data_IF_975416042391
#
_entry.id   IF_975416042391
#
_cell.length_a   1.000
_cell.length_b   1.000
_cell.length_c   1.000
_cell.angle_alpha   90.00
_cell.angle_beta   90.00
_cell.angle_gamma   90.00
#
_symmetry.space_group_name_H-M   'P 1'
#
loop_
_entity.id
_entity.type
_entity.pdbx_description
1 polymer ?
#
# COMPACT_ATOMS: atom_id res chain seq x y z
N UNK A 1 -1.48 0.47 33.30
CA UNK A 1 -2.38 0.70 32.36
C UNK A 1 -3.29 -0.05 31.75
N UNK A 2 -2.82 -1.79 32.65
CA UNK A 2 -3.93 -2.88 32.54
C UNK A 2 -5.51 -2.45 33.01
N UNK A 3 -5.48 -1.82 34.56
CA UNK A 3 -5.92 -1.37 35.15
C UNK A 3 -6.69 -0.01 34.48
N UNK A 4 -6.35 0.83 33.78
CA UNK A 4 -7.20 1.77 33.30
C UNK A 4 -7.76 1.32 31.88
N UNK A 5 -7.37 0.15 31.18
CA UNK A 5 -8.52 0.01 30.18
C UNK A 5 -9.60 -0.56 30.65
N UNK A 6 -9.86 -1.19 31.98
CA UNK A 6 -10.69 -1.55 32.45
C UNK A 6 -11.60 -0.36 33.10
N UNK A 7 -11.76 0.78 33.08
CA UNK A 7 -12.33 2.10 33.43
C UNK A 7 -13.59 2.07 32.85
N UNK A 8 -14.77 2.74 32.71
CA UNK A 8 -15.72 2.54 32.22
C UNK A 8 -16.28 4.06 31.93
N UNK A 9 -15.02 4.92 32.26
CA UNK A 9 -15.83 6.47 31.86
C UNK A 9 -14.38 6.87 30.89
N UNK A 10 -13.73 5.79 30.19
CA UNK A 10 -12.97 5.90 29.79
C UNK A 10 -13.65 5.90 28.10
N UNK A 11 -13.53 6.66 27.05
CA UNK A 11 -14.18 6.91 25.54
C UNK A 11 -13.29 5.60 24.34
N UNK A 12 -15.01 4.95 24.09
CA UNK A 12 -14.05 4.18 22.55
C UNK A 12 -12.64 4.44 22.12
N UNK A 13 -12.03 5.92 21.80
CA UNK A 13 -11.17 5.79 21.42
C UNK A 13 -9.85 5.78 22.13
N UNK A 14 -9.82 6.26 23.46
CA UNK A 14 -9.04 6.03 24.70
C UNK A 14 -8.66 4.76 24.82
N UNK A 15 -9.58 4.05 25.29
CA UNK A 15 -9.94 2.92 25.34
C UNK A 15 -8.89 1.40 24.20
N UNK A 16 -9.34 2.02 23.00
CA UNK A 16 -8.43 1.21 21.65
C UNK A 16 -6.95 1.81 22.17
N UNK A 17 -6.88 3.17 22.40
CA UNK A 17 -5.25 3.48 22.39
C UNK A 17 -4.72 2.54 24.11
N UNK A 18 -5.23 2.57 24.79
CA UNK A 18 -4.58 2.06 26.00
C UNK A 18 -4.68 0.08 25.35
N UNK A 19 -5.73 -0.55 24.52
CA UNK A 19 -5.20 -1.67 23.98
C UNK A 19 -3.91 -1.38 22.62
N UNK A 20 -4.08 -0.81 22.11
CA UNK A 20 -2.84 -0.90 20.99
C UNK A 20 -1.39 -0.93 22.15
N UNK A 21 -1.41 0.35 23.36
CA UNK A 21 -0.17 0.26 23.67
C UNK A 21 0.26 -0.73 24.71
N UNK A 22 -0.93 -1.28 25.48
CA UNK A 22 -0.66 -2.84 26.05
C UNK A 22 -0.12 -3.74 25.24
N UNK A 23 -0.64 -4.07 23.94
CA UNK A 23 -0.13 -4.66 22.93
C UNK A 23 1.20 -4.81 23.08
N UNK A 24 1.62 -3.34 22.56
CA UNK A 24 2.78 -3.12 22.52
C UNK A 24 4.11 -3.65 23.52
N UNK A 25 3.30 -2.95 24.79
CA UNK A 25 4.37 -3.75 26.14
C UNK A 25 4.54 -5.04 26.50
N UNK A 26 3.37 -5.64 26.50
CA UNK A 26 3.03 -7.27 26.47
C UNK A 26 4.03 -7.95 25.12
N UNK A 27 4.07 -7.31 24.25
CA UNK A 27 4.75 -7.89 22.85
C UNK A 27 6.96 -7.75 23.37
N UNK A 28 6.78 -6.33 24.05
CA UNK A 28 8.27 -6.19 24.72
C UNK A 28 8.75 -7.44 25.68
N UNK A 29 7.79 -7.52 26.68
CA UNK A 29 7.91 -8.41 27.38
C UNK A 29 8.21 -10.46 26.93
N UNK A 30 7.68 -10.43 25.80
CA UNK A 30 7.20 -11.34 25.50
C UNK A 30 6.02 -12.27 25.73
N UNK A 31 4.92 -11.59 26.18
CA UNK A 31 3.65 -11.87 26.72
C UNK A 31 3.16 -12.22 25.10
N UNK A 32 3.10 -12.96 24.67
CA UNK A 32 1.99 -12.54 23.16
C UNK A 32 0.73 -13.17 23.01
N UNK A 33 0.21 -13.99 23.94
CA UNK A 33 -1.05 -14.28 24.19
C UNK A 33 -1.88 -13.25 24.77
N UNK A 34 -1.30 -12.32 25.38
CA UNK A 34 -1.81 -11.12 26.11
C UNK A 34 -1.79 -9.94 25.52
N UNK A 35 -0.41 -9.88 24.30
CA UNK A 35 -0.18 -9.20 23.80
C UNK A 35 -1.31 -9.30 22.22
N UNK A 36 -1.46 -10.56 21.71
CA UNK A 36 -3.06 -10.54 20.72
C UNK A 36 -4.52 -9.90 21.46
N UNK A 37 -4.70 -10.59 23.03
CA UNK A 37 -5.84 -10.14 23.45
C UNK A 37 -5.91 -8.64 22.90
N UNK A 38 -4.79 -7.92 23.65
CA UNK A 38 -5.05 -6.40 23.76
C UNK A 38 -5.33 -6.21 22.09
N UNK A 39 -4.80 -6.94 21.18
CA UNK A 39 -4.56 -6.56 19.57
C UNK A 39 -6.06 -6.68 19.42
N UNK A 40 -6.96 -7.98 19.42
CA UNK A 40 -7.77 -8.36 19.31
C UNK A 40 -9.13 -7.04 19.37
N UNK A 41 -9.12 -7.07 21.11
CA UNK A 41 -9.71 -5.79 21.58
C UNK A 41 -9.71 -4.50 21.35
N UNK A 42 -8.24 -3.61 20.79
CA UNK A 42 -8.41 -2.75 20.41
C UNK A 42 -9.04 -2.71 19.15
N UNK A 43 -8.67 -3.78 18.17
CA UNK A 43 -9.34 -3.80 16.31
C UNK A 43 -10.62 -4.41 16.13
N UNK A 44 -11.56 -4.36 17.25
CA UNK A 44 -12.74 -4.58 17.64
C UNK A 44 -13.53 -3.32 17.87
N UNK A 45 -12.88 -2.56 18.56
CA UNK A 45 -13.34 -1.16 18.84
C UNK A 45 -13.40 -0.48 17.66
N UNK A 46 -12.45 -0.95 16.36
CA UNK A 46 -12.03 -0.29 15.01
C UNK A 46 -12.87 -0.50 14.45
N UNK A 47 -13.21 -1.77 14.54
CA UNK A 47 -13.64 -2.68 13.24
C UNK A 47 -15.36 -2.21 13.61
N UNK A 48 -15.78 -2.27 14.89
CA UNK A 48 -17.57 -2.02 15.12
C UNK A 48 -17.72 -0.47 15.07
N UNK A 49 -16.95 0.17 14.72
CA UNK A 49 -16.82 1.43 13.88
C UNK A 49 -17.12 1.65 12.77
N UNK A 50 -16.87 0.49 11.92
CA UNK A 50 -16.19 1.02 10.80
C UNK A 50 -17.90 0.31 9.80
N UNK A 51 -17.74 1.01 8.26
CA UNK A 51 -18.83 0.59 7.52
C UNK A 51 -17.87 -0.51 6.78
N UNK A 52 -16.40 -0.67 7.06
CA UNK A 52 -16.22 -1.49 5.58
C UNK A 52 -16.69 -3.24 5.57
N UNK A 53 -16.89 -3.70 4.13
CA UNK A 53 -17.55 -4.89 4.06
C UNK A 53 -16.30 -5.45 3.04
N UNK A 54 -16.02 -6.60 2.99
CA UNK A 54 -15.12 -7.77 2.66
C UNK A 54 -15.92 -7.65 0.88
N UNK A 55 -17.26 -8.05 1.17
CA UNK A 55 -18.03 -8.07 -0.23
C UNK A 55 -18.19 -7.06 -1.02
N UNK A 56 -18.36 -6.02 -0.36
CA UNK A 56 -18.08 -4.28 -0.64
C UNK A 56 -16.97 -4.26 -2.27
N UNK A 57 -15.82 -4.13 -0.95
CA UNK A 57 -14.48 -4.07 -1.36
C UNK A 57 -13.95 -4.96 -2.29
N UNK A 58 -14.84 -6.00 -2.39
CA UNK A 58 -13.87 -7.27 -3.13
C UNK A 58 -14.41 -6.86 -5.04
N UNK A 59 -15.98 -6.36 -4.46
CA UNK A 59 -17.13 -5.68 -5.76
C UNK A 59 -16.28 -4.72 -6.53
N UNK A 60 -15.60 -3.67 -5.73
CA UNK A 60 -15.02 -2.84 -5.84
C UNK A 60 -13.48 -2.69 -7.09
N UNK A 61 -12.86 -3.77 -6.28
CA UNK A 61 -11.60 -4.35 -7.15
C UNK A 61 -11.87 -5.10 -8.11
N UNK A 62 -12.74 -6.18 -8.04
CA UNK A 62 -13.52 -6.60 -9.50
C UNK A 62 -13.84 -5.84 -10.24
N UNK A 63 -14.43 -4.86 -10.42
CA UNK A 63 -15.04 -4.08 -11.22
C UNK A 63 -13.79 -3.04 -12.16
N UNK A 64 -12.02 -2.90 -11.41
CA UNK A 64 -11.58 -2.42 -12.13
C UNK A 64 -10.97 -3.92 -13.00
N UNK A 65 -11.13 -5.01 -12.51
CA UNK A 65 -10.54 -5.94 -13.75
C UNK A 65 -10.99 -5.83 -14.52
N UNK A 66 -13.27 -5.84 -14.56
CA UNK A 66 -14.02 -5.78 -15.11
C UNK A 66 -13.86 -4.80 -16.88
N UNK A 67 -13.62 -4.04 -16.10
CA UNK A 67 -13.92 -2.53 -17.11
C UNK A 67 -12.11 -2.18 -17.85
N UNK A 68 -11.19 -2.17 -16.73
CA UNK A 68 -9.74 -1.69 -17.71
C UNK A 68 -9.21 -2.95 -18.54
N UNK A 69 -9.73 -3.97 -18.89
CA UNK A 69 -8.88 -5.20 -19.78
C UNK A 69 -8.28 -4.53 -21.08
N UNK A 70 -8.04 -5.73 -21.64
CA UNK A 70 -7.07 -5.17 -23.33
C UNK A 70 -8.09 -4.71 -24.08
N UNK A 71 -9.33 -4.72 -24.40
CA UNK A 71 -10.05 -4.34 -25.37
C UNK A 71 -10.67 -2.66 -24.67
N UNK A 72 -10.79 -2.12 -23.95
CA UNK A 72 -10.82 -1.28 -22.58
C UNK A 72 -9.52 -0.58 -23.04
N UNK A 73 -7.80 -0.33 -23.02
CA UNK A 73 -6.89 -0.01 -23.57
C UNK A 73 -6.80 0.16 -25.16
N UNK A 74 -7.00 -1.21 -25.63
CA UNK A 74 -7.35 -1.01 -27.31
C UNK A 74 -8.47 0.27 -28.02
N UNK A 75 -9.51 0.40 -27.32
CA UNK A 75 -10.49 1.15 -27.31
C UNK A 75 -10.45 2.15 -27.52
N UNK A 76 -9.68 2.79 -26.13
CA UNK A 76 -9.38 4.26 -25.76
C UNK A 76 -7.85 4.90 -26.87
N UNK A 77 -7.56 4.16 -26.52
CA UNK A 77 -6.33 4.20 -27.35
C UNK A 77 -5.14 4.80 -26.51
N UNK A 78 -3.85 5.27 -27.49
CA UNK A 78 -2.91 5.40 -26.61
C UNK A 78 -3.34 7.12 -26.35
N UNK A 79 -2.76 7.70 -25.16
CA UNK A 79 -2.89 9.42 -24.75
C UNK A 79 -2.78 9.88 -23.50
N UNK A 80 -3.24 10.98 -22.87
CA UNK A 80 -2.64 10.99 -22.10
C UNK A 80 -1.46 12.54 -21.98
N UNK A 81 -1.24 12.89 -20.96
CA UNK A 81 0.12 13.92 -21.01
C UNK A 81 1.16 12.92 -20.87
N UNK A 82 2.08 13.47 -22.29
CA UNK A 82 3.30 13.10 -22.14
C UNK A 82 4.08 13.46 -20.80
N UNK A 83 4.33 13.01 -20.01
CA UNK A 83 5.45 13.24 -18.85
C UNK A 83 6.02 11.92 -17.92
N UNK A 84 7.40 11.84 -17.84
CA UNK A 84 8.21 10.85 -17.62
C UNK A 84 8.77 11.04 -16.18
N UNK A 85 8.30 12.60 -15.63
CA UNK A 85 8.26 12.75 -14.29
C UNK A 85 7.93 12.38 -13.20
N UNK A 86 7.01 11.28 -13.16
CA UNK A 86 6.01 11.02 -12.12
C UNK A 86 6.69 9.24 -11.99
N UNK A 87 7.26 9.19 -10.78
CA UNK A 87 6.78 7.59 -9.97
C UNK A 87 5.95 7.49 -8.84
N UNK A 88 5.07 6.28 -9.15
CA UNK A 88 4.07 6.26 -8.55
C UNK A 88 4.71 4.53 -7.33
N UNK A 89 4.65 4.71 -6.04
CA UNK A 89 5.27 3.83 -5.12
C UNK A 89 3.87 3.52 -4.56
N UNK A 90 3.58 2.39 -4.71
CA UNK A 90 2.44 1.68 -4.63
C UNK A 90 2.33 0.46 -3.98
N UNK A 91 1.21 -0.31 -3.55
CA UNK A 91 0.92 -1.49 -2.59
C UNK A 91 -0.09 -1.17 -1.67
N UNK A 92 0.38 -2.11 -0.38
CA UNK A 92 -0.46 -2.53 1.00
C UNK A 92 0.16 -1.38 1.60
N UNK A 93 -0.30 -0.40 2.31
CA UNK A 93 0.70 -0.51 3.61
C UNK A 93 1.34 -1.41 4.25
N UNK A 94 2.75 -0.52 4.69
CA UNK A 94 3.45 -1.78 5.91
C UNK A 94 4.29 -3.05 4.89
N UNK A 95 3.97 -2.54 3.37
CA UNK A 95 4.62 -3.56 2.63
C UNK A 95 5.74 -3.06 2.25
N UNK A 96 6.50 -1.89 2.36
CA UNK A 96 8.12 -1.48 2.63
C UNK A 96 8.22 -0.57 1.58
N UNK A 97 6.49 0.01 1.32
CA UNK A 97 6.77 1.40 0.18
C UNK A 97 7.90 2.70 0.50
N UNK A 98 7.67 3.06 1.84
CA UNK A 98 8.37 3.86 2.77
C UNK A 98 9.71 3.88 2.37
N UNK A 99 10.27 2.04 2.40
CA UNK A 99 11.51 2.26 2.16
C UNK A 99 11.79 2.48 0.84
N UNK A 100 11.11 1.65 0.14
CA UNK A 100 11.65 2.07 -1.71
C UNK A 100 11.59 3.42 -1.82
N UNK A 101 10.77 4.41 -1.73
CA UNK A 101 10.93 6.34 -1.31
C UNK A 101 12.02 6.41 -0.89
N UNK A 102 12.66 6.03 -0.02
CA UNK A 102 13.69 6.56 0.63
C UNK A 102 14.92 6.27 0.17
N UNK A 103 15.15 5.52 -0.40
CA UNK A 103 16.04 4.61 -1.41
C UNK A 103 16.21 5.43 -2.71
N UNK A 104 14.96 4.89 -3.23
CA UNK A 104 15.07 6.03 -4.52
C UNK A 104 15.23 8.19 -4.26
N UNK A 105 14.63 8.37 -3.67
CA UNK A 105 14.96 9.65 -3.23
C UNK A 105 16.10 9.96 -2.93
N UNK A 106 16.97 9.42 -2.37
CA UNK A 106 18.57 9.14 -2.09
C UNK A 106 19.20 9.08 -3.53
N UNK A 107 18.64 9.49 -4.82
CA UNK A 107 19.27 9.68 -6.14
C UNK A 107 19.08 11.07 -6.39
N UNK A 108 19.81 11.68 -6.55
CA UNK A 108 20.24 13.00 -7.72
C UNK A 108 18.99 13.54 -8.44
N UNK A 109 18.69 12.74 -8.91
CA UNK A 109 17.69 12.88 -10.12
C UNK A 109 16.07 12.83 -9.39
N UNK A 110 15.79 12.02 -7.92
CA UNK A 110 14.28 11.68 -7.68
C UNK A 110 14.32 12.55 -6.57
N UNK A 111 13.34 13.24 -6.69
CA UNK A 111 12.48 14.00 -5.61
C UNK A 111 11.41 13.36 -4.74
N UNK A 112 12.04 12.76 -3.67
CA UNK A 112 11.12 12.17 -2.60
C UNK A 112 10.04 13.57 -2.22
N UNK A 113 8.15 13.26 -2.29
CA UNK A 113 7.57 14.20 -1.81
C UNK A 113 6.87 13.33 -0.79
N UNK A 114 5.68 12.95 -0.60
CA UNK A 114 4.68 12.45 0.19
C UNK A 114 3.91 11.73 0.00
N UNK A 115 2.60 11.82 0.96
CA UNK A 115 1.42 10.79 0.01
C UNK A 115 0.43 11.57 -0.41
N UNK A 116 0.32 12.06 -2.01
CA UNK A 116 -0.39 12.48 -2.72
C UNK A 116 -1.70 12.30 -2.93
N UNK A 117 -2.68 13.00 -2.38
CA UNK A 117 -4.06 12.84 -2.64
C UNK A 117 -4.66 12.44 -4.13
N UNK A 118 -3.83 13.17 -5.32
CA UNK A 118 -4.15 13.93 -6.65
C UNK A 118 -5.13 12.86 -7.32
N UNK A 119 -4.21 11.63 -7.11
CA UNK A 119 -4.92 10.21 -8.19
C UNK A 119 -6.31 10.04 -7.09
N UNK A 120 -6.21 9.71 -6.14
CA UNK A 120 -7.75 9.61 -5.02
C UNK A 120 -8.61 10.59 -5.48
N UNK A 121 -8.10 12.06 -5.45
CA UNK A 121 -9.11 12.99 -6.14
C UNK A 121 -9.69 12.78 -7.53
N UNK A 122 -8.63 12.84 -8.51
CA UNK A 122 -9.67 12.73 -9.84
C UNK A 122 -10.28 11.23 -9.33
N UNK A 123 -9.93 10.41 -9.09
CA UNK A 123 -11.07 8.66 -8.83
C UNK A 123 -12.27 9.25 -8.34
N UNK A 124 -12.03 10.27 -6.97
CA UNK A 124 -13.59 10.51 -6.78
C UNK A 124 -14.42 11.63 -7.28
N UNK A 125 -13.39 12.74 -8.34
CA UNK A 125 -14.83 13.45 -9.02
C UNK A 125 -15.05 12.33 -10.07
N UNK A 126 -14.54 11.44 -11.07
CA UNK A 126 -15.11 10.21 -11.44
C UNK A 126 -16.33 9.66 -11.20
N UNK A 127 -16.41 9.10 -10.11
CA UNK A 127 -17.55 8.56 -9.13
C UNK A 127 -18.51 9.59 -9.25
N UNK A 128 -18.38 10.72 -9.89
CA UNK A 128 -19.65 11.88 -9.82
C UNK A 128 -20.56 12.19 -8.42
N UNK A 129 -22.33 11.56 -8.58
CA UNK A 129 -23.01 11.63 -7.52
C UNK A 129 -22.72 10.44 -6.80
N UNK A 130 -22.41 9.08 -7.53
CA UNK A 130 -21.88 7.90 -6.72
C UNK A 130 -20.77 8.10 -5.69
N UNK A 131 -20.67 8.58 -5.07
CA UNK A 131 -19.59 8.87 -3.97
C UNK A 131 -19.60 7.88 -3.07
N UNK A 132 -20.31 7.13 -3.07
CA UNK A 132 -20.54 5.93 -2.22
C UNK A 132 -20.31 4.35 -3.22
N UNK A 133 -19.79 4.75 -4.07
CA UNK A 133 -19.45 3.77 -5.06
C UNK A 133 -21.02 2.42 -4.99
N UNK A 134 -21.91 2.83 -4.65
CA UNK A 134 -23.11 2.14 -4.87
C UNK A 134 -23.43 1.99 -6.26
N UNK A 135 -23.70 2.74 -7.17
CA UNK A 135 -24.04 2.88 -8.58
C UNK A 135 -23.23 2.34 -9.60
N UNK A 136 -21.65 1.98 -9.08
CA UNK A 136 -20.52 1.23 -9.71
C UNK A 136 -20.07 2.06 -10.67
N UNK A 137 -20.14 3.81 -10.63
CA UNK A 137 -19.70 4.33 -11.97
C UNK A 137 -18.21 4.65 -12.27
N UNK A 138 -17.47 4.70 -11.25
CA UNK A 138 -16.07 4.51 -11.46
C UNK A 138 -15.56 3.11 -10.97
N UNK A 139 -14.93 2.47 -11.98
CA UNK A 139 -14.18 2.62 -12.92
C UNK A 139 -15.07 3.21 -14.15
N UNK A 140 -16.02 2.56 -14.47
CA UNK A 140 -16.92 2.60 -15.80
C UNK A 140 -16.95 4.14 -16.38
N UNK A 141 -16.98 5.25 -15.79
CA UNK A 141 -16.98 6.47 -16.52
C UNK A 141 -15.74 6.80 -17.57
N UNK A 142 -14.26 5.97 -16.88
CA UNK A 142 -13.12 6.57 -17.58
C UNK A 142 -13.43 5.58 -19.16
N UNK A 143 -14.38 4.88 -19.81
CA UNK A 143 -14.82 4.52 -20.93
C UNK A 143 -15.45 5.63 -21.91
N UNK A 144 -15.71 6.78 -21.29
CA UNK A 144 -16.01 8.00 -22.17
C UNK A 144 -15.29 9.19 -22.07
N UNK A 145 -13.68 8.75 -21.72
CA UNK A 145 -12.82 10.10 -21.75
C UNK A 145 -12.34 10.60 -22.68
N UNK A 146 -12.48 11.87 -23.18
CA UNK A 146 -11.75 11.71 -24.68
C UNK A 146 -9.94 12.28 -24.33
N UNK A 147 -9.57 12.18 -25.13
CA UNK A 147 -8.14 12.45 -25.18
C UNK A 147 -7.53 13.58 -24.20
N UNK A 148 -8.80 15.05 -24.71
CA UNK A 148 -8.44 15.88 -24.16
C UNK A 148 -8.64 15.91 -22.42
N UNK A 149 -9.77 14.90 -22.11
CA UNK A 149 -9.89 15.47 -20.43
C UNK A 149 -8.43 14.36 -19.68
N UNK A 150 -8.21 13.58 -21.00
CA UNK A 150 -6.95 12.32 -20.14
C UNK A 150 -5.64 13.59 -20.58
N UNK A 151 -5.06 14.28 -21.16
CA UNK A 151 -4.63 15.42 -21.28
C UNK A 151 -4.50 16.46 -19.90
N UNK A 152 -6.17 16.95 -19.81
CA UNK A 152 -6.45 17.83 -18.83
C UNK A 152 -5.64 17.18 -17.51
N UNK A 153 -6.22 15.72 -17.18
CA UNK A 153 -6.43 15.26 -15.77
C UNK A 153 -4.38 15.39 -15.50
N UNK A 154 -3.96 15.04 -16.77
CA UNK A 154 -2.40 14.47 -16.38
C UNK A 154 -1.92 15.68 -16.21
N UNK A 155 -2.03 16.91 -16.99
CA UNK A 155 -1.78 18.32 -16.81
C UNK A 155 -1.72 18.34 -15.54
N UNK A 156 -2.87 18.59 -15.38
CA UNK A 156 -3.01 19.08 -13.70
C UNK A 156 -2.43 18.08 -12.56
N UNK A 157 -2.50 16.78 -12.35
CA UNK A 157 -1.35 15.95 -11.80
C UNK A 157 0.09 16.91 -11.85
N UNK A 158 0.22 17.06 -12.81
CA UNK A 158 1.59 17.34 -12.63
C UNK A 158 2.05 19.05 -12.23
N UNK A 159 0.91 19.80 -12.27
CA UNK A 159 1.12 21.04 -12.20
C UNK A 159 1.00 21.20 -10.48
N UNK A 160 -0.11 20.64 -10.48
CA UNK A 160 -0.51 20.68 -9.01
C UNK A 160 0.52 19.55 -7.61
N UNK A 161 1.10 19.10 -7.89
CA UNK A 161 2.32 18.56 -7.07
C UNK A 161 3.91 19.12 -7.20
N UNK A 162 3.49 20.14 -8.20
CA UNK A 162 5.01 21.18 -8.28
C UNK A 162 5.17 21.45 -6.92
N UNK A 163 3.91 22.35 -6.23
CA UNK A 163 4.59 22.80 -4.57
C UNK A 163 5.37 21.31 -4.07
N UNK A 164 5.25 20.36 -3.78
CA UNK A 164 5.84 19.63 -3.04
C UNK A 164 7.21 18.38 -3.77
N UNK A 165 7.54 19.10 -4.86
CA UNK A 165 9.01 19.12 -5.55
C UNK A 165 10.27 20.01 -5.55
N UNK A 166 11.28 19.83 -5.67
CA UNK A 166 12.24 20.53 -5.80
C UNK A 166 12.41 20.45 -7.05
N UNK A 167 13.69 20.12 -7.05
CA UNK A 167 14.64 20.72 -8.72
C UNK A 167 14.78 19.33 -9.51
N UNK A 168 14.58 18.38 -8.88
CA UNK A 168 14.86 17.21 -9.49
C UNK A 168 13.99 17.19 -10.85
N UNK A 169 14.07 16.08 -11.62
CA UNK A 169 13.59 15.90 -13.21
C UNK A 169 12.90 15.12 -12.90
N UNK A 170 13.18 13.92 -11.95
CA UNK A 170 11.63 13.11 -11.88
C UNK A 170 11.25 13.11 -10.04
N UNK A 171 10.31 12.44 -9.10
CA UNK A 171 9.57 12.80 -8.40
C UNK A 171 8.49 11.72 -7.74
N UNK A 172 8.58 10.71 -6.95
CA UNK A 172 7.94 10.12 -6.27
C UNK A 172 6.52 10.68 -5.56
N UNK A 173 5.22 9.67 -6.22
CA UNK A 173 4.32 9.47 -5.38
C UNK A 173 4.05 8.44 -4.32
N UNK A 174 4.69 8.32 -3.54
CA UNK A 174 4.18 7.53 -2.32
C UNK A 174 2.61 7.15 -2.09
N UNK A 175 1.53 6.39 -2.54
CA UNK A 175 0.79 6.51 -2.13
C UNK A 175 0.05 5.20 -2.09
N UNK A 176 0.18 4.69 -0.93
CA UNK A 176 -0.11 2.84 -1.51
C UNK A 176 -1.46 2.56 -2.21
N UNK A 177 -2.79 3.41 -1.74
CA UNK A 177 -3.53 2.92 -2.13
C UNK A 177 -3.96 3.54 -3.36
N UNK A 178 -2.79 3.71 -4.32
CA UNK A 178 -2.97 4.23 -5.85
C UNK A 178 -2.69 3.06 -6.54
N UNK A 179 -2.86 1.93 -5.92
CA UNK A 179 -2.88 0.28 -6.88
C UNK A 179 -4.59 0.06 -7.36
N UNK A 180 -5.23 0.77 -6.54
CA UNK A 180 -6.22 0.46 -7.08
C UNK A 180 -7.00 1.09 -8.19
N UNK A 181 -5.89 2.20 -8.83
CA UNK A 181 -5.94 3.15 -9.95
C UNK A 181 -5.06 3.17 -10.69
N UNK A 182 -4.19 2.26 -10.76
CA UNK A 182 -3.36 1.87 -11.79
C UNK A 182 -4.02 2.51 -13.14
N UNK A 183 -5.04 1.56 -13.50
CA UNK A 183 -5.80 1.92 -14.82
C UNK A 183 -5.90 3.62 -15.32
N UNK A 184 -6.39 4.62 -14.34
CA UNK A 184 -6.72 5.76 -14.24
C UNK A 184 -5.22 6.56 -14.35
N UNK A 185 -4.37 6.18 -13.57
CA UNK A 185 -2.99 6.53 -13.83
C UNK A 185 -2.29 6.30 -15.10
N UNK A 186 -2.21 5.16 -15.58
CA UNK A 186 -1.99 4.58 -17.29
C UNK A 186 -3.16 5.68 -18.28
N UNK A 187 -4.48 6.03 -17.85
CA UNK A 187 -4.80 6.85 -18.85
C UNK A 187 -4.26 7.87 -18.92
N UNK A 188 -4.31 8.57 -18.30
CA UNK A 188 -3.40 10.23 -17.61
C UNK A 188 -2.20 10.36 -17.89
N UNK A 189 -1.09 9.48 -17.82
CA UNK A 189 0.31 9.60 -17.93
C UNK A 189 0.82 8.40 -18.20
N UNK A 190 0.50 8.53 -19.59
CA UNK A 190 1.02 6.69 -20.37
C UNK A 190 2.65 6.26 -19.55
N UNK A 191 3.11 7.10 -19.25
CA UNK A 191 4.88 7.12 -19.51
C UNK A 191 5.28 7.19 -18.06
N UNK A 192 4.26 7.38 -17.13
CA UNK A 192 4.72 7.11 -15.64
C UNK A 192 4.95 5.69 -15.29
N UNK A 193 6.37 5.63 -14.04
CA UNK A 193 6.86 4.56 -14.23
C UNK A 193 6.19 4.29 -12.50
N UNK A 194 5.85 2.49 -12.49
CA UNK A 194 4.86 2.26 -11.27
C UNK A 194 5.35 1.03 -11.00
N UNK A 195 5.53 1.76 -9.62
CA UNK A 195 6.38 0.10 -8.18
C UNK A 195 5.88 -0.31 -7.26
N UNK A 196 5.44 -1.11 -7.46
CA UNK A 196 4.50 -2.45 -7.06
C UNK A 196 5.07 -2.98 -5.56
N UNK A 197 5.34 -2.13 -4.40
CA UNK A 197 5.94 -2.27 -3.34
C UNK A 197 5.39 -3.49 -2.26
N UNK A 198 6.09 -5.22 -2.54
CA UNK A 198 5.18 -5.97 -2.36
C UNK A 198 6.01 -6.37 -0.06
N UNK A 199 5.38 -7.56 -0.29
CA UNK A 199 5.67 -8.02 1.09
C UNK A 199 5.06 -9.38 1.53
N UNK A 200 5.53 -10.32 1.86
CA UNK A 200 5.32 -11.50 2.17
C UNK A 200 3.87 -11.52 2.82
N UNK A 201 2.50 -12.10 2.77
CA UNK A 201 1.57 -12.14 2.85
C UNK A 201 1.46 -11.75 4.65
N UNK A 202 1.89 -13.15 5.72
CA UNK A 202 1.33 -12.77 6.73
C UNK A 202 1.82 -12.36 7.63
N UNK A 203 3.21 -11.83 7.21
CA UNK A 203 3.63 -10.24 7.40
C UNK A 203 3.38 -9.13 7.56
N UNK A 204 2.84 -8.80 6.06
CA UNK A 204 2.21 -7.63 5.98
C UNK A 204 0.83 -7.59 6.18
N UNK A 205 -0.23 -8.25 6.42
CA UNK A 205 -1.32 -8.37 6.86
C UNK A 205 -1.34 -8.15 8.59
N UNK A 206 -0.14 -8.93 9.21
CA UNK A 206 -0.21 -9.03 10.29
C UNK A 206 0.55 -7.66 11.10
N UNK A 207 1.45 -7.12 10.09
CA UNK A 207 1.70 -5.49 10.22
C UNK A 207 0.86 -5.02 10.45
N UNK A 208 0.22 -4.85 9.52
CA UNK A 208 -1.47 -3.70 9.63
C UNK A 208 -2.19 -3.90 10.94
N UNK A 209 -2.39 -5.31 10.96
CA UNK A 209 -3.15 -5.60 12.03
C UNK A 209 -2.98 -5.00 13.74
N UNK A 210 -1.93 -4.84 13.58
CA UNK A 210 -0.93 -4.31 14.16
C UNK A 210 -0.71 -2.81 14.69
N UNK A 211 -1.31 -1.91 13.53
CA UNK A 211 -0.90 -0.71 13.67
C UNK A 211 -1.99 -0.36 13.49
N UNK A 212 -2.39 0.82 14.24
CA UNK A 212 -3.45 1.67 14.82
C UNK A 212 -3.61 3.34 13.73
N UNK A 213 -4.18 2.71 12.26
CA UNK A 213 -4.30 4.32 11.57
C UNK A 213 -4.63 5.18 12.07
N UNK A 214 -4.38 6.48 11.31
CA UNK A 214 -5.46 7.53 11.09
C UNK A 214 -6.53 7.27 10.67
N UNK A 215 -6.92 6.94 9.45
CA UNK A 215 -7.70 6.77 8.67
C UNK A 215 -7.68 5.90 7.61
N UNK A 216 -8.79 5.61 6.65
CA UNK A 216 -8.48 4.96 5.61
C UNK A 216 -8.37 3.62 5.10
N UNK A 217 -7.60 3.10 6.72
CA UNK A 217 -6.95 1.18 6.65
C UNK A 217 -7.82 0.50 7.08
N UNK A 218 -9.40 0.64 7.14
CA UNK A 218 -10.48 0.28 7.76
C UNK A 218 -10.27 -1.69 7.59
N UNK A 219 -9.65 -1.84 6.98
CA UNK A 219 -9.38 -3.82 6.61
C UNK A 219 -8.53 -4.14 7.03
N UNK A 220 -7.64 -3.60 7.83
CA UNK A 220 -6.59 -3.81 8.13
C UNK A 220 -7.11 -4.00 9.92
N UNK A 221 -8.67 -3.67 10.64
CA UNK A 221 -8.99 -4.04 11.81
C UNK A 221 -9.14 -5.19 12.15
N UNK A 222 -9.48 -6.16 10.79
CA UNK A 222 -9.77 -8.02 11.14
C UNK A 222 -8.62 -8.76 10.65
N UNK A 223 -8.67 -9.77 10.97
CA UNK A 223 -7.50 -10.95 10.24
C UNK A 223 -8.37 -11.49 8.75
N UNK A 224 -9.37 -11.60 8.75
CA UNK A 224 -10.35 -12.01 8.00
C UNK A 224 -10.22 -10.62 6.50
N UNK A 225 -10.39 -10.01 6.83
CA UNK A 225 -10.91 -8.82 6.36
C UNK A 225 -9.67 -8.52 5.67
N UNK A 226 -8.21 -8.21 6.32
CA UNK A 226 -6.88 -8.24 6.08
C UNK A 226 -6.36 -8.97 4.93
N UNK A 227 -6.41 -10.81 5.06
CA UNK A 227 -6.22 -11.29 3.68
C UNK A 227 -7.11 -11.55 2.82
N UNK A 228 -8.30 -11.14 3.30
CA UNK A 228 -9.12 -10.87 1.74
C UNK A 228 -8.74 -9.62 0.98
N UNK A 229 -8.60 -8.43 1.24
CA UNK A 229 -7.97 -7.33 0.82
C UNK A 229 -7.08 -7.81 0.23
N UNK A 230 -6.19 -8.70 0.63
CA UNK A 230 -4.53 -8.83 0.66
C UNK A 230 -4.66 -9.92 -0.98
N UNK A 231 -5.79 -10.58 -0.60
CA UNK A 231 -5.82 -11.74 -2.27
C UNK A 231 -6.81 -10.61 -3.09
N UNK A 232 -7.23 -9.90 -2.82
CA UNK A 232 -8.31 -8.64 -3.94
C UNK A 232 -7.05 -8.15 -4.79
N UNK A 233 -5.88 -7.43 -3.49
CA UNK A 233 -5.03 -7.03 -4.36
C UNK A 233 -3.72 -7.62 -5.04
N UNK A 234 -3.93 -8.81 -4.56
CA UNK A 234 -3.17 -9.63 -5.61
C UNK A 234 -3.34 -10.06 -6.96
N UNK A 235 -4.76 -10.34 -7.08
CA UNK A 235 -5.33 -10.49 -8.44
C UNK A 235 -5.27 -9.09 -9.13
N UNK A 236 -5.79 -8.27 -8.37
CA UNK A 236 -5.68 -6.75 -9.39
C UNK A 236 -4.49 -6.61 -9.83
N UNK A 237 -3.62 -6.73 -8.66
CA UNK A 237 -2.03 -6.69 -9.60
C UNK A 237 -1.86 -7.15 -10.51
N UNK A 238 -2.25 -8.88 -10.59
CA UNK A 238 -1.89 -9.93 -11.47
C UNK A 238 -2.88 -9.39 -12.95
N UNK A 239 -3.59 -9.06 -12.69
CA UNK A 239 -4.09 -8.29 -13.65
C UNK A 239 -3.94 -7.27 -14.68
N UNK A 240 -3.11 -6.35 -13.70
CA UNK A 240 -2.47 -5.12 -14.24
C UNK A 240 -0.88 -5.48 -14.89
N UNK A 241 -0.50 -6.59 -14.61
CA UNK A 241 0.95 -7.08 -15.30
C UNK A 241 0.55 -7.92 -16.47
N UNK A 242 -0.93 -8.70 -15.95
CA UNK A 242 -0.97 -9.15 -17.89
C UNK A 242 -1.81 -7.70 -18.98
N UNK A 243 -2.37 -6.77 -18.72
CA UNK A 243 -2.66 -6.34 -19.35
C UNK A 243 -2.30 -4.40 -19.93
N UNK A 244 -1.25 -4.44 -18.96
CA UNK A 244 -0.01 -3.27 -19.10
C UNK A 244 1.50 -3.45 -18.92
N UNK A 245 1.54 -4.78 -19.97
CA UNK A 245 2.78 -5.30 -20.01
C UNK A 245 4.05 -4.37 -19.60
N UNK A 246 5.55 -4.76 -18.96
CA UNK A 246 6.45 -3.74 -18.80
C UNK A 246 6.13 -2.36 -17.95
N UNK A 247 4.89 -2.25 -17.55
CA UNK A 247 4.63 -1.10 -17.06
C UNK A 247 4.63 -0.44 -15.40
N UNK A 248 4.97 -2.01 -14.89
CA UNK A 248 4.88 -2.00 -13.23
C UNK A 248 6.31 -2.72 -12.70
N UNK A 249 6.82 -2.32 -11.69
CA UNK A 249 8.09 -3.53 -11.29
C UNK A 249 7.51 -3.51 -10.13
N UNK A 250 7.40 -4.84 -10.49
CA UNK A 250 7.01 -5.73 -8.32
C UNK A 250 8.55 -5.49 -7.99
N UNK A 251 8.92 -5.20 -6.75
CA UNK A 251 9.82 -5.36 -5.86
C UNK A 251 9.47 -5.86 -4.17
N UNK A 252 9.46 -7.09 -4.54
CA UNK A 252 9.49 -7.64 -2.70
C UNK A 252 10.53 -6.96 -1.67
N UNK A 253 10.15 -6.57 -0.62
CA UNK A 253 11.05 -6.19 0.98
C UNK A 253 11.70 -6.93 1.13
N UNK A 254 11.23 -8.69 0.86
CA UNK A 254 12.22 -10.00 1.26
C UNK A 254 13.83 -9.77 0.42
N UNK A 255 13.62 -9.23 -0.85
CA UNK A 255 14.65 -8.95 -1.93
C UNK A 255 15.74 -8.45 -1.49
N UNK A 256 14.72 -7.00 -1.19
CA UNK A 256 15.85 -5.88 -0.87
C UNK A 256 16.75 -6.23 0.29
N UNK A 257 15.80 -7.01 1.52
CA UNK A 257 16.35 -7.57 2.88
C UNK A 257 17.20 -8.60 2.81
N UNK A 258 17.40 -9.04 1.46
CA UNK A 258 18.65 -10.06 0.96
C UNK A 258 19.65 -9.48 -0.34
N UNK A 259 19.30 -8.46 -1.00
CA UNK A 259 19.83 -8.18 -1.54
C UNK A 259 20.00 -6.78 -2.41
N UNK A 260 19.96 -5.96 -1.11
CA UNK A 260 20.17 -4.25 -1.60
C UNK A 260 20.42 -3.73 -2.75
N UNK A 261 21.72 -4.44 -2.81
CA UNK A 261 22.90 -3.84 -4.16
C UNK A 261 22.03 -4.25 -5.58
N UNK A 262 21.74 -5.39 -5.57
CA UNK A 262 20.99 -6.00 -6.68
C UNK A 262 19.35 -5.33 -7.08
N UNK A 263 18.40 -4.99 -6.26
CA UNK A 263 17.36 -4.64 -5.57
C UNK A 263 17.35 -3.07 -6.49
N UNK A 264 18.65 -2.29 -5.99
CA UNK A 264 18.67 -0.69 -6.56
C UNK A 264 19.26 -0.95 -7.84
N UNK A 265 20.00 -1.58 -8.42
CA UNK A 265 20.45 -1.44 -9.80
C UNK A 265 18.94 -1.73 -10.67
N UNK A 266 18.24 -2.95 -10.24
CA UNK A 266 16.82 -3.19 -11.02
C UNK A 266 16.00 -2.25 -10.73
N UNK A 267 15.82 -1.15 -10.08
CA UNK A 267 14.84 -0.27 -9.90
C UNK A 267 15.65 0.73 -10.67
N UNK A 268 16.54 1.51 -10.51
CA UNK A 268 17.05 2.76 -11.42
C UNK A 268 16.96 1.61 -12.54
N UNK A 269 17.26 0.89 -13.28
CA UNK A 269 17.54 0.22 -14.45
C UNK A 269 15.71 0.53 -15.16
N UNK A 270 14.56 -0.25 -14.40
CA UNK A 270 13.32 -0.32 -14.80
C UNK A 270 13.07 1.77 -15.03
N UNK A 271 13.58 2.44 -14.10
CA UNK A 271 13.53 4.43 -14.15
C UNK A 271 14.21 4.47 -15.26
N UNK A 272 15.08 3.93 -15.66
CA UNK A 272 16.14 4.49 -16.91
C UNK A 272 17.14 5.36 -16.49
N UNK A 273 17.67 5.01 -14.88
CA UNK A 273 18.63 6.10 -14.29
C UNK A 273 19.74 5.34 -14.12
N UNK A 274 21.12 6.29 -14.02
CA UNK A 274 22.32 5.43 -13.78
C UNK A 274 22.48 5.54 -12.45
N UNK A 275 23.31 4.37 -11.71
CA UNK A 275 23.29 4.01 -10.61
C UNK A 275 23.88 5.10 -9.68
N UNK A 276 23.72 5.47 -8.50
CA UNK A 276 24.45 6.03 -7.68
C UNK A 276 24.26 5.51 -6.24
N UNK A 277 25.08 5.67 -5.74
CA UNK A 277 25.77 4.76 -3.79
C UNK A 277 24.56 5.16 -3.52
N UNK A 278 24.51 6.47 -3.23
CA UNK A 278 23.29 7.13 -2.34
C UNK A 278 22.27 6.49 -2.45
N UNK A 279 21.50 5.78 -2.94
CA UNK A 279 20.49 4.60 -2.99
C UNK A 279 20.78 3.71 -1.91
N UNK A 280 22.18 3.00 -1.46
CA UNK A 280 22.39 1.97 -1.05
C UNK A 280 22.43 2.38 0.41
N UNK A 281 23.24 3.65 0.74
CA UNK A 281 23.19 4.50 1.66
C UNK A 281 21.93 5.36 2.27
N UNK A 282 20.55 4.81 1.97
CA UNK A 282 19.30 6.01 1.94
C UNK A 282 19.34 6.25 3.35
N UNK A 283 19.84 5.91 4.25
CA UNK A 283 19.74 6.43 5.90
C UNK A 283 20.76 7.15 6.51
N UNK A 284 21.34 7.43 5.50
CA UNK A 284 22.55 8.27 5.38
C UNK A 284 21.62 9.81 5.04
N UNK A 285 20.83 10.25 4.45
CA UNK A 285 19.99 11.02 3.52
C UNK A 285 19.01 11.67 4.64
N UNK A 286 19.29 12.87 4.91
CA UNK A 286 18.66 13.72 5.48
C UNK A 286 17.28 14.80 4.87
N UNK A 287 15.50 13.40 5.07
CA UNK A 287 14.66 13.40 4.39
C UNK A 287 13.72 13.82 5.89
N UNK A 288 12.70 14.45 5.68
CA UNK A 288 11.56 14.16 6.50
C UNK A 288 10.15 13.77 5.92
N UNK A 289 10.52 11.97 6.57
CA UNK A 289 9.36 11.08 6.30
C UNK A 289 8.14 11.19 7.20
N UNK A 290 7.39 11.26 7.04
CA UNK A 290 5.38 11.67 7.42
C UNK A 290 5.08 10.37 7.08
N UNK A 291 5.50 9.13 8.52
CA UNK A 291 4.25 7.35 7.86
C UNK A 291 4.92 7.06 9.08
N UNK A 292 3.94 5.85 9.04
CA UNK A 292 4.36 4.70 10.35
C UNK A 292 5.64 4.07 10.10
N UNK A 293 6.33 4.24 9.05
CA UNK A 293 7.70 3.61 9.04
C UNK A 293 9.03 4.68 8.96
N UNK A 294 8.52 5.67 9.62
CA UNK A 294 9.71 6.93 9.20
C UNK A 294 10.71 6.08 10.40
N UNK A 295 10.47 5.82 11.74
CA UNK A 295 11.67 4.94 12.61
C UNK A 295 12.36 3.73 11.57
N UNK A 296 11.70 3.41 10.82
CA UNK A 296 12.42 1.80 10.31
C UNK A 296 13.31 2.38 9.50
N UNK A 297 13.04 3.42 8.29
CA UNK A 297 13.92 3.89 7.47
C UNK A 297 14.96 4.56 7.59
N UNK A 298 14.92 5.23 8.86
CA UNK A 298 16.23 6.00 9.61
C UNK A 298 17.41 4.99 9.81
N UNK A 299 17.56 3.90 9.46
CA UNK A 299 18.27 2.78 10.15
C UNK A 299 18.75 1.74 8.36
N UNK A 300 20.15 1.21 8.74
CA UNK A 300 20.23 -0.03 8.06
C UNK A 300 19.44 -0.68 7.58
N UNK A 301 19.09 -1.52 6.52
CA UNK A 301 18.16 -2.65 5.92
C UNK A 301 18.96 -3.45 7.03
N UNK A 302 17.47 -4.36 7.69
CA UNK A 302 17.70 -5.51 8.72
C UNK A 302 16.48 -6.14 8.57
N UNK A 303 16.73 -7.28 9.42
CA UNK A 303 16.34 -8.38 9.21
C UNK A 303 14.74 -8.49 10.50
N UNK A 304 14.35 -7.83 11.44
CA UNK A 304 13.98 -6.93 12.37
C UNK A 304 12.20 -7.08 11.79
N UNK A 305 12.09 -6.36 10.61
CA UNK A 305 10.61 -6.75 10.26
C UNK A 305 10.29 -8.04 10.24
N UNK A 306 11.18 -8.89 9.77
CA UNK A 306 10.44 -10.57 9.27
C UNK A 306 9.84 -11.21 10.20
N UNK A 307 9.01 -12.15 9.75
CA UNK A 307 8.64 -13.40 10.50
C UNK A 307 8.15 -13.02 12.14
N UNK A 308 7.20 -11.43 11.67
CA UNK A 308 6.97 -10.88 13.28
C UNK A 308 5.19 -11.50 13.85
N UNK A 309 4.72 -12.65 12.38
CA UNK A 309 3.40 -13.17 13.01
C UNK A 309 4.01 -14.64 13.78
N UNK A 310 4.86 -14.92 13.55
CA UNK A 310 5.51 -16.43 14.06
C UNK A 310 4.77 -16.50 15.71
N UNK A 311 5.69 -15.55 16.52
CA UNK A 311 5.17 -16.00 17.75
C UNK A 311 2.97 -15.81 18.12
N UNK A 312 2.72 -15.30 16.94
CA UNK A 312 1.21 -15.35 17.14
C UNK A 312 0.56 -16.67 16.48
N UNK A 313 1.37 -17.02 15.79
CA UNK A 313 1.05 -18.50 14.84
C UNK A 313 -0.60 -18.90 14.72
N UNK A 314 -0.72 -19.61 16.50
CA UNK A 314 -1.69 -20.03 16.75
C UNK A 314 -2.99 -19.10 17.08
N UNK A 315 -2.96 -17.98 16.79
CA UNK A 315 -4.02 -16.94 16.68
C UNK A 315 -4.63 -16.34 14.76
N UNK A 316 -3.94 -16.67 14.16
CA UNK A 316 -3.95 -16.28 12.67
C UNK A 316 -4.94 -17.08 12.21
N UNK A 317 -5.91 -17.95 12.61
CA UNK A 317 -6.29 -19.37 11.45
C UNK A 317 -7.38 -17.85 10.69
N UNK A 318 -7.95 -17.21 10.85
CA UNK A 318 -9.11 -16.37 10.23
C UNK A 318 -8.43 -15.65 9.06
N UNK A 319 -6.73 -14.88 9.59
CA UNK A 319 -6.45 -14.57 8.22
C UNK A 319 -5.83 -15.87 7.30
N UNK A 320 -5.36 -16.67 7.69
CA UNK A 320 -5.01 -18.29 6.70
C UNK A 320 -6.16 -18.00 5.66
N UNK A 321 -7.42 -18.63 6.80
CA UNK A 321 -8.27 -19.02 5.99
C UNK A 321 -9.19 -18.13 4.85
N UNK A 322 -8.51 -16.74 5.19
CA UNK A 322 -8.94 -15.79 3.98
C UNK A 322 -7.93 -15.57 3.09
N UNK A 323 -6.66 -15.82 3.26
CA UNK A 323 -5.80 -15.66 2.08
C UNK A 323 -5.87 -16.72 1.16
N UNK A 324 -5.91 -18.01 1.72
CA UNK A 324 -5.93 -19.02 0.97
C UNK A 324 -4.54 -19.05 1.27
N UNK A 325 -4.32 -20.60 0.77
CA UNK A 325 -2.80 -21.27 0.80
C UNK A 325 -1.88 -21.20 -0.48
N UNK A 326 -2.36 -20.88 -1.61
CA UNK A 326 -1.61 -20.20 -2.50
C UNK A 326 -1.36 -19.20 -2.58
N UNK A 327 -1.27 -18.25 -1.58
CA UNK A 327 -0.35 -17.01 -1.75
C UNK A 327 1.20 -17.86 -0.14
N UNK A 328 1.01 -18.91 0.23
CA UNK A 328 1.65 -18.90 1.58
C UNK A 328 2.46 -20.11 1.31
N UNK A 329 3.54 -20.22 1.92
CA UNK A 329 4.81 -21.28 2.43
C UNK A 329 4.19 -22.65 3.29
N UNK A 330 4.53 -23.54 2.35
CA UNK A 330 3.46 -24.55 3.11
C UNK A 330 4.05 -24.98 5.11
N UNK A 331 5.29 -24.97 5.11
CA UNK A 331 6.02 -24.59 6.29
C UNK A 331 4.54 -23.47 7.68
N UNK A 332 4.48 -22.48 6.80
CA UNK A 332 3.90 -21.59 7.54
C UNK A 332 2.73 -21.73 8.07
N UNK A 333 1.62 -22.28 6.85
CA UNK A 333 0.31 -22.95 6.55
C UNK A 333 0.16 -24.29 8.02
N UNK A 334 1.51 -25.10 8.01
CA UNK A 334 2.02 -26.07 8.94
C UNK A 334 2.05 -25.42 10.61
N UNK A 335 2.12 -24.36 10.44
CA UNK A 335 2.88 -23.42 11.87
C UNK A 335 1.49 -22.96 12.84
N UNK A 336 0.71 -22.48 11.68
CA UNK A 336 -0.63 -21.88 11.85
C UNK A 336 -1.46 -23.02 11.90
N UNK A 337 -1.82 -23.98 11.87
CA UNK A 337 -2.77 -25.10 12.03
C UNK A 337 -1.91 -26.24 12.93
N UNK A 338 -1.32 -25.41 13.61
CA UNK A 338 -0.39 -26.66 14.99
C UNK A 338 -1.16 -25.88 16.21
#
# INVERSE_FOLDING_TARGET
MREQVGRVDLSLRDKAYFHFALAQGCEVNGEYDEAFFHLERGNKIKNDQSLYSIERMDKELQAQIDVCDETFFGDLGSGGHDTKDPIFILGLPRAGSTLVEQILASHSMIDGTLELPNILSIAQSLRGEDIYGKLGNYPKSMNSLTLEQRETMGKGFIEDTKMHRKDAPMFTDKMPNNFRHIGLIHLIMPNAKIIDARRYPLDCCFSMFKQLFAQGQEFSYGLAEAGSYYKSYVNLMNHWDKVLPNKILRVNNEDIIEDLEGQVKRMLEFLELPYEKECISFYETDRSVRTASSEQVRRPINKEGMERWKPYSKHLKPLLNSLGEELLKPEDIAQINR
#
